data_IF_270928587533
#
_entry.id   IF_270928587533
#
_cell.length_a   1.000
_cell.length_b   1.000
_cell.length_c   1.000
_cell.angle_alpha   90.00
_cell.angle_beta   90.00
_cell.angle_gamma   90.00
#
_symmetry.space_group_name_H-M   'P 1'
#
loop_
_entity.id
_entity.type
_entity.pdbx_description
1 polymer ?
#
# COMPACT_ATOMS: atom_id res chain seq x y z
N UNK A 1 8.77 -7.59 -27.45
CA UNK A 1 9.19 -8.12 -25.97
C UNK A 1 8.22 -6.83 -24.95
N UNK A 2 8.37 -5.73 -24.94
CA UNK A 2 8.17 -4.99 -23.95
C UNK A 2 6.57 -4.32 -24.62
N UNK A 3 6.33 -4.73 -26.24
CA UNK A 3 4.16 -4.35 -26.02
C UNK A 3 3.51 -5.23 -25.65
N UNK A 4 3.97 -6.84 -25.90
CA UNK A 4 3.18 -8.03 -25.02
C UNK A 4 3.35 -7.75 -23.62
N UNK A 5 4.41 -7.24 -22.89
CA UNK A 5 4.53 -7.40 -21.50
C UNK A 5 3.74 -6.13 -20.54
N UNK A 6 3.64 -5.24 -21.93
CA UNK A 6 2.95 -3.98 -20.74
C UNK A 6 1.27 -3.52 -21.42
N UNK A 7 0.16 -4.66 -21.09
CA UNK A 7 -1.11 -4.12 -21.55
C UNK A 7 -1.84 -3.25 -21.41
N UNK A 8 -2.32 -1.67 -22.15
CA UNK A 8 -2.17 -0.82 -21.24
C UNK A 8 -3.72 -0.69 -22.01
N UNK A 9 -4.65 -0.08 -20.85
CA UNK A 9 -6.11 -0.03 -21.47
C UNK A 9 -6.61 1.39 -21.15
N UNK A 10 -7.20 1.89 -22.55
CA UNK A 10 -7.66 3.36 -22.27
C UNK A 10 -9.26 3.12 -21.52
N UNK A 11 -9.93 1.96 -21.55
CA UNK A 11 -11.07 1.89 -20.77
C UNK A 11 -11.10 0.98 -19.38
N UNK A 12 -9.96 1.60 -18.59
CA UNK A 12 -9.59 0.88 -17.05
C UNK A 12 -9.96 2.02 -15.97
N UNK A 13 -10.63 3.02 -16.62
CA UNK A 13 -10.14 4.04 -15.56
C UNK A 13 -9.20 4.87 -14.95
N UNK A 14 -8.05 4.25 -14.71
CA UNK A 14 -6.67 4.68 -14.41
C UNK A 14 -6.62 5.43 -15.68
N UNK A 15 -5.49 6.49 -14.74
CA UNK A 15 -4.68 7.90 -15.74
C UNK A 15 -3.43 6.72 -16.47
N UNK A 16 -2.72 6.83 -17.57
CA UNK A 16 -2.03 6.13 -18.39
C UNK A 16 -0.86 5.76 -17.76
N UNK A 17 -0.23 6.71 -17.00
CA UNK A 17 0.51 7.36 -16.11
C UNK A 17 0.74 5.96 -14.83
N UNK A 18 -0.21 5.88 -14.37
CA UNK A 18 -0.54 4.76 -12.98
C UNK A 18 -0.27 3.59 -13.44
N UNK A 19 -1.34 3.13 -14.84
CA UNK A 19 -1.45 1.80 -15.92
C UNK A 19 0.28 1.62 -16.23
N UNK A 20 1.17 2.12 -16.68
CA UNK A 20 2.83 2.07 -17.01
C UNK A 20 3.69 2.31 -15.82
N UNK A 21 3.11 2.65 -14.86
CA UNK A 21 4.07 1.86 -13.54
C UNK A 21 3.48 1.02 -13.07
N UNK A 22 2.33 0.47 -12.81
CA UNK A 22 1.56 -0.69 -12.60
C UNK A 22 2.31 -1.56 -13.50
N UNK A 23 2.50 -1.82 -14.69
CA UNK A 23 2.95 -2.91 -15.80
C UNK A 23 4.27 -2.97 -15.94
N UNK A 24 5.23 -2.16 -15.07
CA UNK A 24 6.92 -2.21 -14.67
C UNK A 24 6.88 -2.57 -13.65
N UNK A 25 6.14 -2.58 -12.61
CA UNK A 25 6.11 -2.75 -11.18
C UNK A 25 5.99 -4.30 -11.72
N UNK A 26 4.87 -4.54 -11.93
CA UNK A 26 4.34 -5.82 -11.99
C UNK A 26 5.51 -6.72 -12.80
N UNK A 27 6.03 -6.55 -13.74
CA UNK A 27 7.22 -6.99 -14.76
C UNK A 27 8.51 -7.41 -13.44
N UNK A 28 8.92 -6.41 -13.02
CA UNK A 28 9.70 -6.25 -11.53
C UNK A 28 9.66 -7.64 -11.14
N UNK A 29 8.61 -7.58 -10.16
CA UNK A 29 8.47 -8.60 -9.35
C UNK A 29 8.27 -9.72 -9.76
N UNK A 30 7.45 -9.80 -11.05
CA UNK A 30 7.55 -11.06 -11.92
C UNK A 30 8.75 -12.05 -12.31
N UNK A 31 9.81 -10.93 -12.25
CA UNK A 31 11.26 -11.51 -12.80
C UNK A 31 11.38 -11.13 -13.58
N UNK A 32 10.29 -10.91 -14.98
CA UNK A 32 10.31 -10.93 -16.09
C UNK A 32 11.63 -9.48 -16.62
N UNK A 33 11.70 -8.63 -16.00
CA UNK A 33 13.32 -7.95 -16.38
C UNK A 33 14.25 -7.57 -15.04
N UNK A 34 15.52 -8.09 -15.69
CA UNK A 34 16.38 -8.58 -14.75
C UNK A 34 16.92 -7.33 -14.39
N UNK A 35 17.77 -6.84 -13.49
CA UNK A 35 18.28 -5.79 -12.83
C UNK A 35 19.75 -4.96 -13.35
N UNK A 36 20.69 -6.33 -13.76
CA UNK A 36 21.25 -5.77 -15.12
C UNK A 36 20.24 -5.63 -16.64
N UNK A 37 19.50 -5.46 -16.52
CA UNK A 37 18.78 -5.48 -17.97
C UNK A 37 18.52 -3.59 -17.85
N UNK A 38 18.89 -2.69 -19.01
CA UNK A 38 18.14 -1.50 -19.14
C UNK A 38 17.14 -1.75 -19.33
N UNK A 39 16.28 -0.60 -19.04
CA UNK A 39 14.85 -0.87 -19.53
C UNK A 39 14.74 0.15 -20.84
N UNK A 40 14.03 0.16 -21.99
CA UNK A 40 13.67 0.97 -22.86
C UNK A 40 13.81 2.60 -22.97
N UNK A 41 14.23 3.22 -23.47
CA UNK A 41 14.12 5.23 -23.05
C UNK A 41 12.70 5.47 -23.39
N UNK A 42 12.51 6.42 -22.13
CA UNK A 42 10.84 6.97 -22.46
C UNK A 42 10.38 6.94 -23.55
N UNK A 43 11.37 7.61 -24.86
CA UNK A 43 10.73 7.72 -26.16
C UNK A 43 10.46 6.41 -26.87
N UNK A 44 11.42 5.08 -26.50
CA UNK A 44 11.28 4.00 -27.79
C UNK A 44 9.81 3.34 -26.84
N UNK A 45 9.34 3.68 -25.27
CA UNK A 45 8.37 3.09 -24.71
C UNK A 45 7.20 3.59 -25.24
N UNK A 46 7.13 4.99 -24.93
CA UNK A 46 6.10 5.46 -25.82
C UNK A 46 5.84 5.47 -26.92
N UNK A 47 6.96 5.46 -28.02
CA UNK A 47 6.63 4.65 -29.20
C UNK A 47 5.69 3.67 -29.80
N UNK A 48 6.66 2.53 -28.42
CA UNK A 48 5.76 1.23 -28.68
C UNK A 48 4.67 1.06 -27.80
N UNK A 49 4.05 2.02 -27.31
CA UNK A 49 2.67 1.89 -26.21
C UNK A 49 1.99 3.11 -27.00
N UNK A 50 2.17 3.55 -27.93
CA UNK A 50 1.72 4.33 -28.56
C UNK A 50 0.54 5.67 -27.81
N UNK A 51 1.82 6.32 -26.61
CA UNK A 51 1.40 6.96 -26.05
C UNK A 51 2.45 8.37 -25.83
N UNK A 52 1.55 9.57 -25.16
CA UNK A 52 2.44 10.50 -25.07
C UNK A 52 3.60 10.26 -24.45
N UNK A 53 5.21 10.89 -24.85
CA UNK A 53 6.43 10.62 -23.84
C UNK A 53 6.38 11.19 -22.70
N UNK A 54 5.62 12.52 -22.03
CA UNK A 54 5.32 12.98 -21.16
C UNK A 54 4.65 12.28 -20.31
N UNK A 55 4.41 11.54 -20.48
CA UNK A 55 2.99 10.29 -19.50
C UNK A 55 4.18 9.09 -19.24
N UNK A 56 5.10 8.54 -20.42
CA UNK A 56 5.94 7.93 -19.67
C UNK A 56 7.19 8.31 -18.98
N UNK A 57 7.63 9.55 -18.74
CA UNK A 57 8.60 10.19 -18.56
C UNK A 57 8.14 10.46 -16.89
N UNK A 58 6.65 10.98 -16.60
CA UNK A 58 6.12 10.82 -15.46
C UNK A 58 6.63 9.31 -14.64
N UNK A 59 5.74 8.77 -15.44
CA UNK A 59 5.69 7.37 -14.52
C UNK A 59 7.53 7.10 -14.31
N UNK A 60 8.28 7.18 -15.39
CA UNK A 60 9.66 6.58 -14.53
C UNK A 60 10.33 7.94 -13.31
N UNK A 61 9.75 8.60 -13.82
CA UNK A 61 10.18 9.75 -12.37
C UNK A 61 9.87 9.19 -11.27
N UNK A 62 8.36 8.64 -11.26
CA UNK A 62 7.62 8.16 -10.06
C UNK A 62 8.58 6.86 -9.65
N UNK A 63 8.72 6.02 -10.52
CA UNK A 63 9.43 4.79 -10.24
C UNK A 63 10.67 4.85 -9.61
N UNK A 64 11.58 5.73 -10.07
CA UNK A 64 13.06 6.34 -9.64
C UNK A 64 12.50 7.02 -7.91
N UNK A 65 11.43 7.64 -8.00
CA UNK A 65 11.42 8.28 -6.54
C UNK A 65 11.22 6.82 -5.47
N UNK A 66 10.31 6.45 -5.82
CA UNK A 66 9.46 5.08 -4.82
C UNK A 66 10.53 4.18 -4.95
N UNK A 67 11.98 4.25 -5.20
CA UNK A 67 13.43 3.09 -5.23
C UNK A 67 13.17 1.76 -5.97
N UNK A 68 11.95 2.06 -7.11
CA UNK A 68 11.33 0.64 -8.24
C UNK A 68 12.90 1.07 -9.15
N UNK A 69 13.17 1.55 -9.61
CA UNK A 69 14.16 2.43 -10.62
C UNK A 69 15.47 3.04 -10.20
N UNK A 70 16.35 3.03 -10.90
CA UNK A 70 17.96 3.56 -10.44
C UNK A 70 18.21 4.26 -11.85
N UNK A 71 17.91 5.71 -11.73
CA UNK A 71 18.75 6.60 -13.38
C UNK A 71 20.10 6.24 -13.16
N UNK A 72 20.90 5.38 -13.88
CA UNK A 72 22.19 5.60 -14.22
C UNK A 72 22.63 7.00 -15.33
N UNK A 73 23.79 7.61 -14.65
CA UNK A 73 23.97 8.75 -16.13
C UNK A 73 24.84 8.11 -17.22
N UNK A 74 24.09 8.32 -18.22
CA UNK A 74 24.86 7.78 -19.66
C UNK A 74 24.29 6.61 -20.05
N UNK A 75 23.54 6.07 -19.10
CA UNK A 75 23.08 4.27 -18.91
C UNK A 75 21.54 3.94 -18.95
N UNK A 76 20.92 4.62 -18.33
CA UNK A 76 19.40 5.14 -18.82
C UNK A 76 18.78 4.92 -17.13
N UNK A 77 17.48 4.19 -17.21
CA UNK A 77 17.29 3.17 -16.30
C UNK A 77 16.95 1.86 -15.53
N UNK A 78 17.60 1.63 -14.80
CA UNK A 78 17.99 0.32 -14.38
C UNK A 78 16.64 -0.40 -13.48
N UNK A 79 16.53 -1.63 -12.98
CA UNK A 79 15.76 -2.33 -11.55
C UNK A 79 16.86 -1.71 -10.63
N UNK A 80 15.94 -1.08 -9.57
CA UNK A 80 16.74 -1.70 -8.20
C UNK A 80 16.86 -3.12 -7.73
N UNK A 81 18.46 -3.45 -7.67
CA UNK A 81 18.36 -4.53 -7.22
C UNK A 81 18.13 -4.93 -5.53
N UNK A 82 17.79 -3.45 -4.65
CA UNK A 82 17.42 -4.38 -3.53
C UNK A 82 15.70 -4.49 -3.76
N UNK A 83 15.11 -3.95 -4.36
CA UNK A 83 13.74 -4.77 -4.65
C UNK A 83 13.69 -5.71 -5.31
N UNK A 84 14.68 -6.46 -5.72
CA UNK A 84 14.46 -7.88 -6.28
C UNK A 84 15.74 -9.21 -5.38
N UNK A 85 16.12 -7.79 -4.50
CA UNK A 85 16.29 -8.95 -3.47
C UNK A 85 15.61 -9.41 -2.34
N UNK A 86 15.00 -10.85 -2.41
CA UNK A 86 14.08 -11.60 -1.63
C UNK A 86 15.07 -11.52 -0.32
N UNK A 87 14.60 -10.72 0.48
CA UNK A 87 15.09 -10.82 1.89
C UNK A 87 15.73 -12.50 2.26
N UNK A 88 16.69 -12.53 2.30
CA UNK A 88 17.43 -14.01 2.42
C UNK A 88 16.29 -14.57 3.33
N UNK A 89 15.85 -16.24 2.21
CA UNK A 89 14.89 -16.57 2.93
C UNK A 89 15.14 -17.43 4.01
N UNK A 90 15.06 -16.79 5.50
CA UNK A 90 15.56 -16.85 6.90
C UNK A 90 16.10 -18.46 6.65
N UNK A 91 17.20 -18.50 7.07
CA UNK A 91 18.36 -19.91 6.38
C UNK A 91 17.50 -20.69 7.83
N UNK A 92 16.71 -21.59 6.93
CA UNK A 92 15.69 -22.95 8.01
C UNK A 92 17.43 -23.60 7.98
N UNK A 93 17.89 -22.98 9.18
CA UNK A 93 18.80 -24.00 10.30
C UNK A 93 18.27 -25.01 9.94
N UNK A 94 18.76 -26.18 9.86
CA UNK A 94 17.84 -27.51 9.64
C UNK A 94 17.82 -27.33 11.35
N UNK A 95 16.51 -28.18 12.37
CA UNK A 95 16.05 -27.72 13.50
C UNK A 95 17.34 -28.18 14.28
N UNK A 96 17.83 -27.31 15.20
CA UNK A 96 18.94 -27.61 15.86
C UNK A 96 18.18 -28.12 17.11
N UNK A 97 18.35 -29.40 17.27
CA UNK A 97 17.53 -30.08 18.17
C UNK A 97 18.35 -29.75 19.77
N UNK A 98 18.63 -28.26 20.12
CA UNK A 98 18.87 -27.99 21.10
C UNK A 98 19.21 -26.60 21.41
N UNK A 99 17.70 -26.24 21.30
CA UNK A 99 17.51 -25.29 22.62
C UNK A 99 15.87 -24.44 22.60
N UNK A 100 14.75 -25.95 22.65
CA UNK A 100 13.68 -25.10 22.43
C UNK A 100 13.90 -24.09 23.97
N UNK A 101 13.34 -22.99 23.72
CA UNK A 101 12.99 -21.87 24.39
C UNK A 101 12.32 -22.52 25.41
N UNK A 102 12.47 -22.89 26.61
CA UNK A 102 11.89 -23.00 27.90
C UNK A 102 11.08 -21.68 27.73
N UNK A 103 9.96 -21.11 27.01
CA UNK A 103 9.26 -19.70 27.20
C UNK A 103 7.94 -19.91 28.74
N UNK A 104 7.81 -21.33 29.24
CA UNK A 104 7.13 -20.65 31.17
C UNK A 104 8.68 -20.81 31.74
N UNK A 105 9.40 -21.14 31.63
CA UNK A 105 10.45 -20.82 32.85
C UNK A 105 11.23 -19.53 32.26
N UNK A 106 10.93 -18.88 30.80
CA UNK A 106 11.07 -16.98 30.75
C UNK A 106 9.76 -16.17 30.46
N UNK A 107 8.89 -16.77 30.94
CA UNK A 107 8.01 -16.05 31.24
C UNK A 107 7.48 -15.47 32.48
N UNK A 108 7.94 -14.39 33.22
CA UNK A 108 7.85 -13.99 34.41
C UNK A 108 6.03 -13.83 35.12
N UNK A 109 5.46 -13.40 33.89
CA UNK A 109 3.76 -13.02 33.88
C UNK A 109 3.24 -14.07 32.93
N UNK A 110 1.85 -14.35 33.48
CA UNK A 110 1.17 -14.94 32.10
C UNK A 110 0.89 -13.58 31.37
N UNK A 111 -0.04 -14.01 29.94
CA UNK A 111 -0.40 -12.91 29.35
C UNK A 111 -1.76 -12.35 29.84
N UNK A 112 -2.69 -13.68 30.74
CA UNK A 112 -3.85 -13.29 31.17
C UNK A 112 -3.67 -12.16 33.01
N UNK A 113 -2.59 -12.70 33.28
CA UNK A 113 -2.21 -11.77 34.82
C UNK A 113 -1.12 -10.36 34.16
N UNK A 114 -1.12 -10.02 33.38
CA UNK A 114 -0.77 -8.77 32.95
C UNK A 114 -1.86 -7.71 33.60
N UNK A 115 -1.24 -6.45 34.21
CA UNK A 115 -2.27 -5.91 34.81
C UNK A 115 -2.80 -5.03 33.91
N UNK A 116 -4.05 -4.16 33.84
CA UNK A 116 -4.58 -3.95 32.68
C UNK A 116 -3.73 -2.09 32.03
N UNK A 117 -3.61 -2.24 31.27
CA UNK A 117 -3.23 -1.05 30.31
C UNK A 117 -3.29 0.44 31.21
N UNK A 118 -2.50 0.89 32.23
CA UNK A 118 -2.87 2.36 32.48
C UNK A 118 -2.99 3.20 31.54
N UNK A 119 -4.53 3.79 31.66
CA UNK A 119 -5.41 5.00 30.71
C UNK A 119 -4.40 6.49 31.37
N UNK A 120 -3.42 6.74 31.01
CA UNK A 120 -3.26 8.03 31.62
C UNK A 120 -4.02 8.79 31.08
N UNK A 121 -5.08 9.35 32.23
CA UNK A 121 -6.56 11.12 32.19
C UNK A 121 -5.53 12.10 31.29
N UNK A 122 -4.21 12.71 31.30
CA UNK A 122 -3.55 13.60 31.29
C UNK A 122 -2.12 13.11 30.08
N UNK A 123 -2.27 12.03 29.55
CA UNK A 123 -0.79 11.72 28.43
C UNK A 123 -0.25 13.03 28.10
N UNK A 124 -0.91 14.05 27.56
CA UNK A 124 -0.41 15.32 26.82
C UNK A 124 0.66 16.23 27.87
N UNK A 125 0.45 16.00 29.15
CA UNK A 125 1.32 16.35 30.00
C UNK A 125 2.61 15.86 30.62
N UNK A 126 2.18 14.67 30.07
CA UNK A 126 3.50 13.80 30.36
C UNK A 126 4.69 13.79 29.55
N UNK A 127 6.22 14.44 30.42
CA UNK A 127 7.49 14.58 29.84
C UNK A 127 7.90 13.45 29.05
N UNK A 128 7.21 12.34 28.50
CA UNK A 128 7.31 11.21 27.64
C UNK A 128 6.30 10.29 27.85
N UNK A 129 5.43 10.51 26.75
CA UNK A 129 4.31 10.08 26.59
C UNK A 129 3.97 8.70 25.56
N UNK A 130 4.68 7.14 26.44
CA UNK A 130 4.66 6.42 26.07
C UNK A 130 3.18 5.75 25.44
N UNK A 131 2.29 6.25 25.04
CA UNK A 131 0.72 5.92 24.66
C UNK A 131 0.15 5.38 23.50
N UNK A 132 -0.30 4.15 23.57
CA UNK A 132 -0.66 3.57 22.24
C UNK A 132 -1.87 4.36 21.60
N UNK A 133 -2.14 4.58 20.60
CA UNK A 133 -3.15 4.79 19.89
C UNK A 133 -3.71 6.53 20.08
N UNK A 134 -3.38 7.01 20.39
CA UNK A 134 -2.80 8.74 20.67
C UNK A 134 -2.29 9.10 19.39
N UNK A 135 -2.46 10.45 19.01
CA UNK A 135 -1.92 11.19 17.74
C UNK A 135 -1.26 12.05 18.32
N UNK A 136 -0.09 12.59 17.74
CA UNK A 136 0.24 14.28 18.51
C UNK A 136 -0.76 15.63 17.73
N UNK A 137 -1.12 16.06 18.36
CA UNK A 137 -2.04 17.20 18.16
C UNK A 137 -1.07 18.09 17.28
N UNK A 138 0.19 18.77 17.93
CA UNK A 138 1.42 19.05 16.89
C UNK A 138 1.57 18.80 15.59
N UNK A 139 1.60 17.47 15.38
CA UNK A 139 2.43 16.52 13.91
C UNK A 139 0.85 16.54 13.19
N UNK A 140 -0.26 16.93 14.01
CA UNK A 140 -1.48 16.54 12.57
C UNK A 140 -1.41 18.07 12.05
N UNK A 141 -1.81 17.75 10.71
CA UNK A 141 -1.80 19.31 9.61
C UNK A 141 -3.25 19.55 9.48
N UNK A 142 -3.87 20.54 10.92
CA UNK A 142 -4.93 20.80 10.80
C UNK A 142 -5.15 21.64 9.77
N UNK A 143 -4.19 22.87 9.66
CA UNK A 143 -4.80 23.84 8.72
C UNK A 143 -4.95 23.07 6.74
N UNK A 144 -4.13 21.76 6.67
CA UNK A 144 -4.05 21.24 5.43
C UNK A 144 -6.04 20.32 5.34
N UNK A 145 -5.85 19.94 6.49
CA UNK A 145 -6.98 18.90 6.68
C UNK A 145 -8.40 19.96 6.48
N UNK A 146 -8.40 20.98 7.15
CA UNK A 146 -9.50 22.08 6.91
C UNK A 146 -9.52 22.74 5.68
N UNK A 147 -8.91 23.19 4.68
CA UNK A 147 -8.90 23.29 3.63
C UNK A 147 -9.31 21.88 2.84
N UNK A 148 -9.05 20.91 3.36
CA UNK A 148 -9.52 19.56 2.48
C UNK A 148 -11.00 19.39 3.00
N UNK A 149 -11.48 19.64 3.58
CA UNK A 149 -13.02 19.67 4.49
C UNK A 149 -13.35 20.82 3.99
N UNK A 150 -13.27 21.57 3.47
CA UNK A 150 -13.73 22.65 2.91
C UNK A 150 -14.12 22.79 1.20
N UNK A 151 -13.01 21.88 0.76
CA UNK A 151 -13.01 21.91 -0.88
C UNK A 151 -14.22 20.36 -1.04
N UNK A 152 -14.17 19.78 -0.24
CA UNK A 152 -15.42 18.10 -0.20
C UNK A 152 -16.24 18.46 0.18
N UNK A 153 -16.96 19.66 1.16
CA UNK A 153 -17.78 20.13 1.16
C UNK A 153 -18.51 21.24 0.87
N UNK A 154 -17.65 21.36 -0.66
CA UNK A 154 -18.08 22.71 -1.51
C UNK A 154 -20.13 22.26 -1.84
N UNK A 155 -20.37 22.85 -2.36
CA UNK A 155 -22.02 22.93 -2.63
C UNK A 155 -22.08 22.14 -4.06
N UNK A 156 -20.85 22.04 -4.92
CA UNK A 156 -20.92 21.56 -6.32
C UNK A 156 -20.66 20.01 -5.76
N UNK A 157 -20.34 19.46 -5.49
CA UNK A 157 -19.04 17.91 -4.47
C UNK A 157 -20.94 17.84 -3.87
N UNK A 158 -21.49 18.40 -2.69
CA UNK A 158 -22.75 17.95 -2.33
C UNK A 158 -23.58 17.07 -3.22
N UNK A 159 -23.71 17.87 -4.51
CA UNK A 159 -24.62 16.77 -5.50
C UNK A 159 -24.11 15.46 -5.56
N UNK A 160 -22.82 15.64 -6.11
CA UNK A 160 -22.00 14.22 -5.86
C UNK A 160 -22.21 13.36 -5.08
N UNK A 161 -22.16 13.47 -3.78
CA UNK A 161 -21.71 12.73 -2.93
C UNK A 161 -23.61 12.35 -2.60
N UNK A 162 -24.60 13.21 -2.63
CA UNK A 162 -25.79 13.06 -2.32
C UNK A 162 -26.47 12.37 -3.20
N UNK A 163 -25.62 11.61 -4.55
CA UNK A 163 -25.96 10.83 -5.51
C UNK A 163 -26.76 9.90 -5.37
N UNK A 164 -27.28 8.77 -5.65
CA UNK A 164 -27.55 7.02 -5.05
C UNK A 164 -26.77 6.24 -5.45
N UNK A 165 -25.66 5.90 -4.31
CA UNK A 165 -24.39 5.28 -4.26
C UNK A 165 -24.70 3.73 -3.69
N UNK A 166 -25.89 3.17 -4.04
CA UNK A 166 -26.21 2.07 -2.86
C UNK A 166 -25.21 0.90 -2.72
N UNK A 167 -24.19 0.55 -3.33
CA UNK A 167 -23.66 -0.58 -3.80
C UNK A 167 -21.92 0.01 -4.21
N UNK A 168 -21.45 1.36 -3.68
CA UNK A 168 -20.48 1.90 -4.55
C UNK A 168 -20.19 3.05 -3.56
N UNK A 169 -18.71 2.95 -3.49
CA UNK A 169 -17.55 3.92 -3.05
C UNK A 169 -17.67 4.89 -3.87
N UNK A 170 -17.13 6.29 -3.63
CA UNK A 170 -16.64 6.97 -3.88
C UNK A 170 -15.30 7.15 -5.12
N UNK A 171 -15.72 7.13 -5.98
CA UNK A 171 -14.84 7.01 -6.94
C UNK A 171 -13.02 7.63 -7.07
N UNK A 172 -13.40 8.38 -6.73
CA UNK A 172 -12.33 8.84 -6.69
C UNK A 172 -11.64 9.12 -5.31
N UNK A 173 -12.20 8.67 -4.23
CA UNK A 173 -11.74 8.07 -2.99
C UNK A 173 -10.69 6.84 -3.21
N UNK A 174 -11.79 5.99 -4.25
CA UNK A 174 -11.01 4.60 -4.96
C UNK A 174 -9.94 4.65 -5.40
N UNK A 175 -10.04 5.80 -6.50
CA UNK A 175 -8.58 5.85 -7.40
C UNK A 175 -7.23 6.30 -6.52
N UNK A 176 -7.48 7.38 -5.13
CA UNK A 176 -6.57 8.03 -4.53
C UNK A 176 -5.97 6.70 -3.46
N UNK A 177 -6.69 5.92 -3.08
CA UNK A 177 -6.65 4.49 -2.22
C UNK A 177 -5.84 3.82 -3.36
N UNK A 178 -5.98 3.70 -4.04
CA UNK A 178 -5.57 2.99 -5.63
C UNK A 178 -4.24 3.17 -5.67
N UNK A 179 -3.78 4.35 -6.14
CA UNK A 179 -2.97 5.24 -6.76
C UNK A 179 -1.92 5.49 -6.08
N UNK A 180 -2.29 6.03 -4.82
CA UNK A 180 -1.34 5.75 -3.42
C UNK A 180 -1.23 5.84 -2.39
N UNK A 181 -2.06 4.81 -1.59
CA UNK A 181 -1.97 4.05 -0.28
C UNK A 181 -1.49 2.67 -0.39
N UNK A 182 -2.32 1.46 -1.56
CA UNK A 182 -1.97 0.70 -1.72
C UNK A 182 -0.62 -0.14 -1.52
N UNK A 183 -0.24 0.57 -3.09
CA UNK A 183 1.40 0.49 -3.59
C UNK A 183 2.05 0.71 -2.60
N UNK A 184 2.51 1.44 -1.67
CA UNK A 184 3.46 1.80 -0.63
C UNK A 184 3.29 0.86 0.11
N UNK A 185 2.47 -0.03 0.47
CA UNK A 185 2.16 -1.17 1.28
C UNK A 185 2.36 -2.70 0.21
N UNK A 186 2.81 -2.58 -1.09
CA UNK A 186 2.55 -3.70 -1.82
C UNK A 186 1.42 -4.34 -2.12
N UNK A 187 0.70 -3.85 -1.92
CA UNK A 187 -0.97 -4.32 -1.85
C UNK A 187 -1.56 -3.58 -3.51
N UNK A 188 -1.88 -4.36 -4.29
CA UNK A 188 -2.20 -4.81 -5.82
C UNK A 188 -3.62 -5.16 -5.80
N UNK A 189 -4.45 -4.05 -6.06
CA UNK A 189 -5.72 -4.23 -6.25
C UNK A 189 -6.36 -3.67 -7.69
N UNK A 190 -7.37 -4.03 -7.56
CA UNK A 190 -8.18 -3.67 -8.97
C UNK A 190 -9.52 -2.58 -8.02
N UNK A 191 -10.29 -1.64 -8.58
CA UNK A 191 -11.22 -0.74 -8.19
C UNK A 191 -12.37 -1.47 -7.26
N UNK A 192 -13.00 -2.21 -8.04
CA UNK A 192 -13.90 -3.49 -7.78
C UNK A 192 -13.29 -4.74 -6.64
N UNK A 193 -12.39 -4.31 -6.49
CA UNK A 193 -11.64 -4.96 -4.95
C UNK A 193 -11.41 -4.59 -3.92
N UNK A 194 -11.60 -3.02 -3.22
CA UNK A 194 -11.79 -2.24 -2.45
C UNK A 194 -13.12 -1.70 -2.08
N UNK A 195 -13.25 -2.05 -0.98
CA UNK A 195 -14.48 -1.40 -0.01
C UNK A 195 -14.18 -1.03 1.31
N UNK A 196 -14.70 0.64 0.75
CA UNK A 196 -14.52 1.43 2.14
C UNK A 196 -15.11 1.29 3.85
N UNK A 197 -14.88 1.20 4.59
CA UNK A 197 -15.56 0.42 5.83
C UNK A 197 -15.43 1.45 6.89
N UNK A 198 -16.48 1.35 7.80
CA UNK A 198 -16.32 2.31 9.41
C UNK A 198 -15.06 2.23 9.84
N UNK A 199 -14.19 1.42 9.47
CA UNK A 199 -12.93 0.90 10.69
C UNK A 199 -12.61 -0.74 10.32
N UNK A 200 -11.52 -0.99 10.84
CA UNK A 200 -11.30 -2.25 10.52
C UNK A 200 -11.66 -3.44 11.22
N UNK A 201 -12.51 -2.94 12.54
CA UNK A 201 -13.52 -4.11 12.69
C UNK A 201 -14.92 -4.41 12.31
N UNK A 202 -15.34 -3.37 11.35
CA UNK A 202 -16.46 -3.24 10.46
C UNK A 202 -15.97 -4.00 9.63
N UNK A 203 -14.92 -3.76 8.92
CA UNK A 203 -14.21 -5.18 7.97
C UNK A 203 -14.33 -6.05 8.30
N UNK A 204 -13.85 -6.43 9.14
CA UNK A 204 -13.59 -7.95 10.11
C UNK A 204 -15.19 -8.54 10.32
N UNK A 205 -15.89 -7.58 10.41
CA UNK A 205 -17.65 -8.03 10.98
C UNK A 205 -18.27 -8.64 9.15
N UNK A 206 -17.85 -7.72 8.62
CA UNK A 206 -18.31 -7.88 7.76
C UNK A 206 -17.58 -9.46 6.96
N UNK A 207 -16.14 -9.85 6.95
CA UNK A 207 -16.12 -10.92 6.28
C UNK A 207 -16.17 -12.31 7.02
N UNK A 208 -16.18 -11.85 8.50
CA UNK A 208 -16.81 -12.73 9.51
C UNK A 208 -18.19 -13.93 8.99
N UNK A 209 -18.84 -12.78 9.01
CA UNK A 209 -20.34 -12.87 8.43
C UNK A 209 -20.44 -13.24 6.78
N UNK A 210 -19.32 -13.09 6.10
CA UNK A 210 -19.44 -13.69 4.28
C UNK A 210 -18.74 -14.86 4.87
N UNK A 211 -17.84 -14.94 5.47
CA UNK A 211 -16.87 -16.50 5.11
C UNK A 211 -17.26 -17.45 6.14
N UNK A 212 -17.71 -17.17 7.24
CA UNK A 212 -17.51 -17.84 8.53
C UNK A 212 -18.82 -18.70 8.82
N UNK A 213 -18.68 -20.25 8.93
CA UNK A 213 -20.18 -20.55 9.66
C UNK A 213 -19.91 -20.95 10.97
N UNK A 214 -21.07 -21.90 11.56
CA UNK A 214 -21.11 -22.24 13.01
C UNK A 214 -19.91 -22.97 13.04
N UNK A 215 -18.73 -22.96 13.60
CA UNK A 215 -17.50 -24.03 13.97
C UNK A 215 -16.48 -23.96 13.12
N UNK A 216 -16.29 -22.78 11.93
CA UNK A 216 -15.39 -22.13 11.85
C UNK A 216 -14.42 -22.04 12.71
N UNK A 217 -12.86 -22.12 13.01
CA UNK A 217 -11.58 -22.17 13.61
C UNK A 217 -11.11 -21.16 12.94
N UNK A 218 -11.14 -20.22 13.88
CA UNK A 218 -9.98 -18.86 13.89
C UNK A 218 -8.47 -18.61 14.11
N UNK A 219 -7.57 -18.89 13.97
CA UNK A 219 -6.37 -18.93 14.54
C UNK A 219 -6.33 -16.94 14.55
N UNK A 220 -5.15 -16.37 15.90
CA UNK A 220 -5.32 -14.95 15.88
C UNK A 220 -3.68 -15.32 16.60
N UNK A 221 -2.95 -14.82 16.55
CA UNK A 221 -1.49 -14.10 16.73
C UNK A 221 -1.62 -13.38 18.45
#
# INVERSE_FOLDING_TARGET
IWSGLFRISAESGQTLQAQIRQAIVAAILDRQIAASMPLPSCRILAEKLGVARGTVVLAFQQLVDQGFLVARERRGHFVNPEVLATPAKPHQKAPDQANEIDWKARRQIAASDMPPPAKHDNWIKSSYPFVYGQFDPALFPTAEWRECNRMALAVLEIRNWASDMVDRDDPLLIEQIQARLLPRRGIFANPDEIIVTLGAQNALYMLATLLMTKGSKVAME
#
